data_IF_468974821066
#
_entry.id   IF_468974821066
#
_cell.length_a   1.000
_cell.length_b   1.000
_cell.length_c   1.000
_cell.angle_alpha   90.00
_cell.angle_beta   90.00
_cell.angle_gamma   90.00
#
_symmetry.space_group_name_H-M   'P 1'
#
loop_
_entity.id
_entity.type
_entity.pdbx_description
1 polymer ?
#
# COMPACT_ATOMS: atom_id res chain seq x y z
N UNK A 1 1.06 19.17 7.85
CA UNK A 1 0.89 18.56 6.45
C UNK A 1 -0.53 17.34 5.88
N UNK A 2 -0.82 17.85 4.89
CA UNK A 2 -2.07 17.35 4.48
C UNK A 2 -1.60 16.17 2.84
N UNK A 3 -1.98 14.59 3.79
CA UNK A 3 -1.17 13.52 2.66
C UNK A 3 -2.71 13.41 1.97
N UNK A 4 -2.04 13.63 0.24
CA UNK A 4 -3.56 12.70 -0.49
C UNK A 4 -3.76 11.84 -0.41
N UNK A 5 -4.66 11.08 -0.65
CA UNK A 5 -4.34 9.69 -0.17
C UNK A 5 -5.57 8.96 -1.48
N UNK A 6 -4.94 8.22 -2.13
CA UNK A 6 -6.17 7.75 -3.49
C UNK A 6 -5.70 6.20 -3.82
N UNK A 7 -6.93 5.40 -4.23
CA UNK A 7 -6.74 4.08 -4.26
C UNK A 7 -6.57 3.53 -5.87
N UNK A 8 -5.60 2.87 -6.54
CA UNK A 8 -5.63 2.50 -7.22
C UNK A 8 -5.63 0.66 -7.92
N UNK A 9 -6.46 0.84 -9.16
CA UNK A 9 -6.84 -1.02 -9.12
C UNK A 9 -5.44 -1.02 -9.56
N UNK A 10 -5.34 -2.74 -9.60
CA UNK A 10 -4.54 -3.42 -9.95
C UNK A 10 -3.48 -3.41 -11.06
N UNK A 11 -4.17 -2.70 -12.49
CA UNK A 11 -3.60 -2.44 -13.52
C UNK A 11 -3.46 -0.96 -13.28
N UNK A 12 -3.01 -0.39 -12.73
CA UNK A 12 -3.09 1.37 -12.25
C UNK A 12 -1.82 1.42 -11.85
N UNK A 13 -0.74 0.56 -11.99
CA UNK A 13 0.55 0.42 -11.35
C UNK A 13 0.99 1.45 -11.80
N UNK A 14 1.28 1.76 -13.06
CA UNK A 14 1.98 3.17 -13.10
C UNK A 14 1.28 4.51 -12.59
N UNK A 15 0.21 4.53 -12.47
CA UNK A 15 -0.76 5.82 -12.42
C UNK A 15 -0.30 5.80 -10.66
N UNK A 16 -0.51 4.77 -9.90
CA UNK A 16 -0.07 4.45 -8.58
C UNK A 16 1.52 5.10 -8.09
N UNK A 17 2.59 4.47 -8.91
CA UNK A 17 3.38 4.79 -8.94
C UNK A 17 4.07 6.66 -9.05
N UNK A 18 3.21 6.83 -10.45
CA UNK A 18 3.44 8.76 -10.11
C UNK A 18 3.18 9.52 -9.50
N UNK A 19 1.83 9.12 -8.59
CA UNK A 19 0.85 9.84 -7.61
C UNK A 19 1.41 9.85 -6.39
N UNK A 20 2.20 8.45 -6.36
CA UNK A 20 3.64 8.42 -4.74
C UNK A 20 4.80 10.01 -5.29
N UNK A 21 5.25 9.36 -6.53
CA UNK A 21 6.62 10.33 -6.97
C UNK A 21 5.95 11.21 -6.40
N UNK A 22 5.23 12.16 -6.32
CA UNK A 22 4.36 13.82 -6.47
C UNK A 22 4.16 13.89 -5.18
N UNK A 23 4.16 12.75 -4.20
CA UNK A 23 3.91 12.99 -3.09
C UNK A 23 3.13 12.45 -2.20
N UNK A 24 2.08 11.58 -2.96
CA UNK A 24 1.11 11.52 -2.34
C UNK A 24 1.00 9.91 -1.77
N UNK A 25 0.17 9.69 -1.35
CA UNK A 25 -0.05 7.85 -0.56
C UNK A 25 -1.31 7.17 -1.70
N UNK A 26 -0.33 6.09 -2.33
CA UNK A 26 -1.28 5.69 -3.44
C UNK A 26 -1.43 3.93 -2.31
N UNK A 27 -3.06 3.93 -2.57
CA UNK A 27 -3.38 2.63 -2.35
C UNK A 27 -3.83 1.78 -3.29
N UNK A 28 -2.66 0.85 -3.99
CA UNK A 28 -2.46 0.31 -4.99
C UNK A 28 -3.18 -1.33 -4.80
N UNK A 29 -4.56 -2.02 -5.06
CA UNK A 29 -4.70 -3.49 -5.11
C UNK A 29 -3.71 -3.96 -5.77
N UNK A 30 -3.33 -5.05 -5.60
CA UNK A 30 -2.63 -5.92 -5.42
C UNK A 30 -3.07 -6.84 -6.35
N UNK A 31 -2.91 -8.60 -6.59
CA UNK A 31 -3.03 -9.45 -6.74
C UNK A 31 -4.27 -10.22 -5.15
N UNK A 32 -5.55 -10.70 -5.81
CA UNK A 32 -6.21 -10.88 -4.77
C UNK A 32 -5.33 -12.55 -4.45
N UNK A 33 -4.64 -13.01 -4.85
CA UNK A 33 -3.99 -13.92 -3.95
C UNK A 33 -2.71 -13.86 -3.75
N UNK A 34 -1.86 -14.27 -2.81
CA UNK A 34 -0.05 -14.04 -2.62
C UNK A 34 0.15 -15.50 -3.04
N UNK A 35 0.96 -15.12 -4.23
CA UNK A 35 2.22 -16.11 -4.50
C UNK A 35 3.46 -16.37 -4.24
N UNK A 36 3.58 -15.58 -2.95
CA UNK A 36 4.96 -15.89 -2.53
C UNK A 36 4.72 -16.87 -1.38
N UNK A 37 5.97 -17.10 -0.36
CA UNK A 37 6.16 -17.76 0.35
C UNK A 37 4.43 -17.83 1.29
N UNK A 38 3.92 -18.84 1.38
CA UNK A 38 2.85 -19.57 2.37
C UNK A 38 3.39 -18.51 3.53
N UNK A 39 3.46 -17.50 4.29
CA UNK A 39 2.41 -17.40 5.87
C UNK A 39 2.04 -17.64 6.48
N UNK A 40 2.16 -18.39 8.11
CA UNK A 40 1.43 -18.95 8.74
C UNK A 40 -0.11 -18.32 8.58
N UNK A 41 -1.30 -18.77 8.48
CA UNK A 41 -2.39 -18.33 8.83
C UNK A 41 -2.76 -17.29 7.37
N UNK A 42 -2.56 -16.99 6.49
CA UNK A 42 -2.58 -16.31 5.61
C UNK A 42 -3.99 -16.71 4.22
N UNK A 43 -4.51 -16.51 4.14
CA UNK A 43 -5.43 -17.27 2.84
C UNK A 43 -5.18 -16.18 1.83
N UNK A 44 -5.27 -17.12 0.86
CA UNK A 44 -4.43 -16.86 -0.72
C UNK A 44 -5.73 -15.83 -1.27
N UNK A 45 -7.02 -16.10 -0.61
CA UNK A 45 -7.77 -15.55 -1.34
C UNK A 45 -8.07 -13.74 -0.64
N UNK A 46 -7.61 -13.31 0.13
CA UNK A 46 -7.36 -12.10 0.45
C UNK A 46 -7.05 -11.04 -0.21
N UNK A 47 -7.53 -10.15 -0.05
CA UNK A 47 -6.53 -9.03 -1.12
C UNK A 47 -5.33 -8.39 0.27
N UNK A 48 -4.42 -7.91 -0.91
CA UNK A 48 -3.02 -7.73 -0.67
C UNK A 48 -2.65 -6.06 -1.40
N UNK A 49 -2.45 -5.29 -0.23
CA UNK A 49 -2.31 -3.71 -1.01
C UNK A 49 -0.67 -4.11 -0.83
N UNK A 50 -0.58 -2.86 -1.82
CA UNK A 50 0.85 -1.92 -1.88
C UNK A 50 0.52 -0.53 -1.29
N UNK A 51 1.15 0.06 -0.42
CA UNK A 51 0.73 1.41 0.29
C UNK A 51 2.19 2.10 0.05
N UNK A 52 2.02 2.84 -1.46
CA UNK A 52 3.41 3.42 -1.93
C UNK A 52 3.23 5.00 -1.73
N UNK A 53 4.57 5.60 -1.44
CA UNK A 53 4.50 6.51 -1.41
C UNK A 53 6.13 6.70 -1.22
N UNK A 54 6.61 8.47 -1.06
CA UNK A 54 8.23 8.57 -0.61
C UNK A 54 7.81 8.22 0.93
N UNK A 55 9.28 7.97 1.43
CA UNK A 55 9.42 7.40 2.80
C UNK A 55 8.94 8.22 3.95
N UNK A 56 9.08 9.45 3.91
CA UNK A 56 8.60 10.59 4.70
C UNK A 56 7.36 10.33 4.95
N UNK A 57 6.44 10.53 3.75
CA UNK A 57 5.17 10.57 3.49
C UNK A 57 4.31 9.34 4.13
N UNK A 58 5.22 8.21 3.63
CA UNK A 58 4.89 6.59 4.35
C UNK A 58 4.94 6.77 5.53
N UNK A 59 5.76 7.26 6.42
CA UNK A 59 6.02 7.42 7.91
C UNK A 59 5.53 8.24 8.60
N UNK A 60 4.60 9.09 8.11
CA UNK A 60 3.47 9.75 8.37
C UNK A 60 2.37 9.30 8.41
N UNK A 61 2.09 8.57 7.20
CA UNK A 61 1.03 8.28 7.17
C UNK A 61 0.78 6.65 7.93
N UNK A 62 1.79 5.86 7.75
CA UNK A 62 1.98 4.83 9.00
C UNK A 62 1.43 4.96 10.45
N UNK A 63 2.36 6.23 11.12
CA UNK A 63 1.90 6.57 12.02
C UNK A 63 0.33 6.97 12.61
N UNK A 64 -0.36 7.19 11.71
CA UNK A 64 -1.99 8.05 11.72
C UNK A 64 -2.56 6.31 12.02
N UNK A 65 -2.10 4.88 11.15
CA UNK A 65 -2.54 3.98 11.03
C UNK A 65 -1.93 2.98 11.92
N UNK A 66 -1.30 3.64 12.61
CA UNK A 66 -0.85 2.62 14.03
C UNK A 66 0.58 1.10 12.75
N UNK A 67 0.66 1.41 12.25
CA UNK A 67 2.07 1.09 11.32
C UNK A 67 3.21 1.47 11.67
N UNK A 68 4.41 -0.03 11.37
CA UNK A 68 5.53 0.85 11.85
C UNK A 68 6.97 1.29 10.90
N UNK A 69 7.33 2.36 10.99
CA UNK A 69 7.94 2.67 10.21
C UNK A 69 9.17 0.98 9.45
N UNK A 70 9.76 0.73 10.34
CA UNK A 70 10.22 -0.55 9.99
C UNK A 70 9.83 -1.73 8.82
N UNK A 71 8.45 -1.50 9.19
CA UNK A 71 7.92 -2.33 7.66
C UNK A 71 7.46 -1.91 6.54
N UNK A 72 8.53 -0.49 6.76
CA UNK A 72 8.57 -0.05 4.75
C UNK A 72 9.69 -0.89 4.33
N UNK A 73 9.09 -1.02 3.17
CA UNK A 73 10.04 -1.76 2.17
C UNK A 73 10.33 -0.88 1.01
N UNK A 74 11.91 -0.62 0.65
CA UNK A 74 12.87 0.46 0.19
C UNK A 74 12.49 -0.64 -1.44
N UNK A 75 12.06 0.54 -2.07
CA UNK A 75 12.05 0.01 -3.86
C UNK A 75 13.04 0.44 -4.52
N UNK A 76 13.99 -0.72 -4.81
CA UNK A 76 15.53 -0.29 -5.60
C UNK A 76 15.49 0.43 -6.97
N UNK A 77 15.86 1.76 -7.42
CA UNK A 77 16.14 2.31 -8.42
C UNK A 77 14.81 3.51 -8.43
N UNK A 78 14.17 3.52 -7.21
CA UNK A 78 12.93 4.17 -7.15
C UNK A 78 12.93 5.16 -6.03
N UNK A 79 12.30 6.49 -5.93
CA UNK A 79 12.14 7.48 -5.11
C UNK A 79 11.08 6.86 -4.33
N UNK A 80 10.20 6.52 -4.38
CA UNK A 80 9.28 5.55 -3.26
C UNK A 80 9.73 4.41 -2.46
N UNK A 81 8.66 4.31 -1.85
CA UNK A 81 8.71 2.82 -0.75
C UNK A 81 7.30 2.45 -0.56
N UNK A 82 7.84 1.18 -0.04
CA UNK A 82 6.17 1.00 -0.26
C UNK A 82 5.84 0.21 1.46
N UNK A 83 4.43 -0.16 2.09
CA UNK A 83 4.20 -1.43 2.75
C UNK A 83 3.48 -2.89 2.20
N UNK A 84 3.73 -3.73 2.48
CA UNK A 84 3.08 -4.45 1.95
C UNK A 84 1.70 -5.00 3.13
N UNK A 85 0.45 -4.50 3.34
CA UNK A 85 -1.03 -4.64 3.71
C UNK A 85 -1.79 -5.96 3.30
N UNK A 86 -1.86 -7.01 4.23
CA UNK A 86 -2.88 -7.59 4.02
C UNK A 86 -3.68 -8.20 5.22
N UNK A 87 -4.65 -9.43 5.09
CA UNK A 87 -5.84 -9.75 5.93
C UNK A 87 -6.94 -8.18 6.25
N UNK A 88 -7.53 -8.60 7.44
CA UNK A 88 -8.16 -7.60 7.68
C UNK A 88 -8.19 -6.00 7.66
N UNK A 89 -7.02 -5.26 7.65
CA UNK A 89 -6.59 -4.07 7.70
C UNK A 89 -6.77 -3.67 6.33
N UNK A 90 -6.01 -5.07 5.14
CA UNK A 90 -6.10 -4.92 4.19
C UNK A 90 -7.90 -4.69 3.20
N UNK A 91 -8.51 -4.82 3.93
CA UNK A 91 -10.06 -4.92 3.95
C UNK A 91 -10.56 -4.06 4.32
N UNK A 92 -10.35 -3.60 5.62
CA UNK A 92 -10.88 -2.02 5.63
C UNK A 92 -10.01 -1.39 4.95
N UNK A 93 -8.50 -1.06 4.48
CA UNK A 93 -8.35 0.36 3.74
C UNK A 93 -9.03 -0.02 2.04
N UNK A 94 -9.37 -1.07 1.59
CA UNK A 94 -9.86 -1.07 0.52
C UNK A 94 -11.31 -1.08 0.58
N UNK A 95 -12.55 -1.29 1.90
CA UNK A 95 -13.67 -0.31 2.33
C UNK A 95 -13.81 0.84 1.99
N UNK A 96 -12.76 1.59 2.67
CA UNK A 96 -12.62 3.03 3.27
C UNK A 96 -11.71 3.62 1.79
N UNK A 97 -11.43 3.84 1.10
CA UNK A 97 -10.68 4.60 -0.11
C UNK A 97 -11.17 3.64 -1.40
N UNK A 98 -11.46 2.15 -1.33
CA UNK A 98 -11.73 1.78 -3.04
C UNK A 98 -13.07 2.69 -3.37
N UNK A 99 -13.23 3.14 -4.65
CA UNK A 99 -14.61 3.85 -5.07
C UNK A 99 -15.50 2.27 -5.24
N UNK A 100 -16.69 2.66 -4.79
CA UNK A 100 -18.02 1.64 -4.91
C UNK A 100 -18.61 1.68 -5.74
#
# INVERSE_FOLDING_TARGET
MRLDVRYFERRQIKEAIAFAEGGGIAIHRNFDHYHGSTIRGMRRERPFLHVIGLRENLEAWGRLHGLRPEWIQPEKRRKVAHYDVFGPYAEELIAKWSPS
#
